data_IF_634834053011
#
_entry.id   IF_634834053011
#
_cell.length_a   1.000
_cell.length_b   1.000
_cell.length_c   1.000
_cell.angle_alpha   90.00
_cell.angle_beta   90.00
_cell.angle_gamma   90.00
#
_symmetry.space_group_name_H-M   'P 1'
#
loop_
_entity.id
_entity.type
_entity.pdbx_description
1 polymer ?
#
# COMPACT_ATOMS: atom_id res chain seq x y z
N UNK A 1 -7.24 17.02 3.08
CA UNK A 1 -7.46 16.56 4.48
C UNK A 1 -9.14 16.67 4.93
N UNK A 2 -10.19 17.67 4.47
CA UNK A 2 -11.45 17.62 4.29
C UNK A 2 -11.81 17.07 3.12
N UNK A 3 -11.16 16.40 2.24
CA UNK A 3 -12.22 15.83 1.46
C UNK A 3 -12.00 14.11 1.84
N UNK A 4 -11.11 13.84 2.49
CA UNK A 4 -10.79 12.04 2.76
C UNK A 4 -12.42 12.19 4.09
N UNK A 5 -12.47 12.72 4.26
CA UNK A 5 -13.34 12.80 5.74
C UNK A 5 -15.45 12.72 4.97
N UNK A 6 -15.10 13.61 3.78
CA UNK A 6 -16.08 13.60 3.24
C UNK A 6 -16.16 12.41 1.82
N UNK A 7 -15.15 11.72 1.25
CA UNK A 7 -15.37 10.83 0.89
C UNK A 7 -15.91 9.27 1.74
N UNK A 8 -15.51 9.23 3.11
CA UNK A 8 -15.65 8.12 3.54
C UNK A 8 -17.43 7.53 3.64
N UNK A 9 -17.93 7.43 2.43
CA UNK A 9 -19.07 6.77 2.27
C UNK A 9 -18.50 5.39 3.55
N UNK A 10 -19.54 5.40 4.43
CA UNK A 10 -19.73 3.72 5.25
C UNK A 10 -20.04 2.98 4.77
N UNK A 11 -19.16 2.53 3.09
CA UNK A 11 -19.00 1.43 2.59
C UNK A 11 -17.62 0.65 2.42
N UNK A 12 -17.67 -0.18 3.12
CA UNK A 12 -16.34 -0.86 2.73
C UNK A 12 -16.18 -1.17 1.49
N UNK A 13 -15.23 -1.46 0.76
CA UNK A 13 -14.29 -1.13 -0.60
C UNK A 13 -12.98 -1.90 -0.51
N UNK A 14 -12.66 -1.72 -1.89
CA UNK A 14 -11.40 -2.17 -2.00
C UNK A 14 -10.20 -1.33 -1.62
N UNK A 15 -10.40 0.03 -1.17
CA UNK A 15 -9.68 0.54 -0.46
C UNK A 15 -9.82 0.94 0.75
N UNK A 16 -10.57 0.83 1.45
CA UNK A 16 -10.99 1.13 2.71
C UNK A 16 -11.62 0.21 3.32
N UNK A 17 -11.30 -0.24 4.65
CA UNK A 17 -11.81 -1.03 5.80
C UNK A 17 -11.63 -0.56 7.16
N UNK A 18 -12.93 -0.74 7.41
CA UNK A 18 -13.52 -0.40 9.29
C UNK A 18 -13.01 -1.28 10.09
N UNK A 19 -12.70 -1.01 10.83
CA UNK A 19 -11.95 -2.07 12.20
C UNK A 19 -12.88 -1.57 13.80
N UNK A 20 -13.61 -2.24 14.58
CA UNK A 20 -13.66 -2.33 15.47
C UNK A 20 -12.47 -2.05 16.32
N UNK A 21 -12.53 -1.45 17.32
CA UNK A 21 -10.83 -0.73 17.87
C UNK A 21 -11.33 -0.37 19.60
N UNK A 22 -12.52 -0.64 20.04
CA UNK A 22 -12.92 -0.73 21.41
C UNK A 22 -12.57 -1.58 22.64
N UNK A 23 -12.05 -2.79 22.02
CA UNK A 23 -11.45 -3.92 22.92
C UNK A 23 -10.23 -4.29 23.05
N UNK A 24 -9.17 -2.79 21.84
CA UNK A 24 -8.28 -3.33 22.08
C UNK A 24 -7.64 -3.45 20.85
N UNK A 25 -6.46 -3.30 19.86
CA UNK A 25 -6.09 -2.89 18.97
C UNK A 25 -6.27 -4.23 18.11
N UNK A 26 -6.94 -4.04 16.67
CA UNK A 26 -7.51 -5.09 16.14
C UNK A 26 -6.58 -6.01 15.44
N UNK A 27 -6.94 -7.49 15.88
CA UNK A 27 -5.70 -8.29 15.48
C UNK A 27 -5.21 -8.50 14.43
N UNK A 28 -6.24 -8.46 12.76
CA UNK A 28 -6.01 -8.54 11.81
C UNK A 28 -6.22 -7.29 11.19
N UNK A 29 -5.60 -6.11 11.63
CA UNK A 29 -4.70 -5.31 11.50
C UNK A 29 -3.87 -4.90 10.14
N UNK A 30 -2.92 -6.28 10.79
CA UNK A 30 -1.69 -6.48 9.98
C UNK A 30 -1.75 -7.18 8.73
N UNK A 31 -2.86 -8.07 8.81
CA UNK A 31 -3.33 -8.30 7.67
C UNK A 31 -3.75 -7.93 6.45
N UNK A 32 -4.68 -7.18 6.93
CA UNK A 32 -5.26 -6.09 5.87
C UNK A 32 -3.88 -4.85 5.37
N UNK A 33 -2.95 -4.47 6.37
CA UNK A 33 -1.70 -3.68 5.78
C UNK A 33 -1.05 -3.84 5.11
N UNK A 34 -0.71 -5.47 5.31
CA UNK A 34 0.34 -6.15 4.36
C UNK A 34 -0.48 -6.36 3.02
N UNK A 35 -1.96 -6.32 3.02
CA UNK A 35 -2.80 -6.68 1.70
C UNK A 35 -2.96 -5.34 1.01
N UNK A 36 -2.77 -4.14 1.79
CA UNK A 36 -3.22 -2.55 0.97
C UNK A 36 -1.97 -2.22 0.30
N UNK A 37 -0.43 -2.74 1.13
CA UNK A 37 0.71 -2.18 1.17
C UNK A 37 1.53 -3.20 -0.42
N UNK A 38 0.83 -4.47 -0.57
CA UNK A 38 1.26 -5.32 -1.68
C UNK A 38 0.47 -4.95 -2.63
N UNK A 39 -1.04 -4.18 -2.41
CA UNK A 39 -1.87 -3.93 -4.34
C UNK A 39 -1.45 -2.32 -4.05
N UNK A 40 -2.82 -1.89 -3.90
CA UNK A 40 -2.83 -0.48 -4.48
C UNK A 40 -2.77 0.65 -3.29
N UNK A 41 -2.43 0.24 -2.03
CA UNK A 41 -2.59 0.98 -1.01
C UNK A 41 -4.27 0.75 -0.38
N UNK A 42 -4.23 1.51 0.47
CA UNK A 42 -5.44 1.93 1.09
C UNK A 42 -5.91 2.78 2.21
N UNK A 43 -7.10 2.45 2.97
CA UNK A 43 -7.14 3.09 3.85
C UNK A 43 -7.83 2.08 5.19
N UNK A 44 -7.30 2.29 6.15
CA UNK A 44 -7.53 1.53 7.49
C UNK A 44 -7.82 2.26 8.77
N UNK A 45 -9.58 2.57 8.73
CA UNK A 45 -10.45 3.18 9.93
C UNK A 45 -10.66 2.33 10.91
N UNK A 46 -10.07 3.03 12.32
CA UNK A 46 -10.27 2.13 13.68
C UNK A 46 -11.67 2.73 14.43
N UNK A 47 -12.53 2.29 15.06
CA UNK A 47 -13.29 3.00 15.83
C UNK A 47 -14.88 2.94 15.11
N UNK A 48 -15.23 1.82 14.07
CA UNK A 48 -15.96 1.92 13.34
C UNK A 48 -16.56 0.36 13.54
N UNK A 49 -17.95 -0.03 14.35
CA UNK A 49 -18.35 -1.19 13.85
C UNK A 49 -18.97 -1.52 12.84
N UNK A 50 -19.22 -3.23 12.59
CA UNK A 50 -19.99 -3.64 11.41
C UNK A 50 -21.34 -4.13 12.39
N UNK A 51 -22.37 -3.64 11.94
CA UNK A 51 -24.00 -4.30 12.84
C UNK A 51 -25.24 -4.79 11.46
N UNK A 52 -25.04 -5.82 11.37
CA UNK A 52 -26.05 -5.82 10.38
C UNK A 52 -25.84 -5.55 9.07
N UNK A 53 -24.12 -5.78 8.19
CA UNK A 53 -24.43 -5.70 7.26
C UNK A 53 -24.33 -3.53 7.32
N UNK A 54 -24.16 -3.15 8.20
CA UNK A 54 -23.84 -1.40 8.50
C UNK A 54 -23.09 -1.20 9.25
N UNK A 55 -22.23 -0.40 8.47
CA UNK A 55 -20.72 0.17 9.16
C UNK A 55 -21.69 1.16 10.09
N UNK A 56 -20.91 1.50 11.42
CA UNK A 56 -21.78 2.73 12.29
C UNK A 56 -20.07 2.97 12.87
N UNK A 57 -19.89 4.44 12.72
CA UNK A 57 -19.24 5.11 14.15
C UNK A 57 -19.39 4.44 15.43
N UNK A 58 -18.15 4.06 16.33
CA UNK A 58 -18.48 3.63 17.46
C UNK A 58 -17.42 4.55 18.32
N UNK A 59 -16.70 5.19 17.80
CA UNK A 59 -15.84 5.97 18.32
C UNK A 59 -14.80 5.84 18.99
N UNK A 60 -13.35 6.06 19.41
CA UNK A 60 -12.54 5.84 20.65
C UNK A 60 -12.48 7.42 21.45
N UNK A 61 -12.12 6.45 22.95
CA UNK A 61 -11.72 7.71 23.69
C UNK A 61 -10.72 8.06 24.01
N UNK A 62 -10.02 9.30 24.03
CA UNK A 62 -8.67 10.01 23.68
C UNK A 62 -7.63 8.87 24.25
N UNK A 63 -8.00 8.29 25.33
CA UNK A 63 -6.75 7.08 25.83
C UNK A 63 -6.87 5.67 24.86
N UNK A 64 -7.65 5.77 24.18
CA UNK A 64 -7.56 4.50 23.75
C UNK A 64 -7.01 5.10 22.24
N UNK A 65 -7.28 6.21 22.01
CA UNK A 65 -6.41 6.67 20.37
C UNK A 65 -5.22 6.80 20.87
N UNK A 66 -4.23 7.34 22.25
CA UNK A 66 -3.28 7.14 22.29
C UNK A 66 -2.61 5.66 22.63
N UNK A 67 -3.35 4.54 23.01
CA UNK A 67 -3.17 3.46 23.00
C UNK A 67 -2.82 2.83 22.04
N UNK A 68 -4.03 2.90 20.83
CA UNK A 68 -3.70 2.49 19.74
C UNK A 68 -2.70 2.95 18.75
N UNK A 69 -2.21 4.02 19.16
CA UNK A 69 -1.16 4.66 18.27
C UNK A 69 0.59 4.52 18.78
N UNK A 70 0.33 4.12 19.90
CA UNK A 70 1.26 3.42 20.86
C UNK A 70 1.45 2.18 20.37
N UNK A 71 0.45 1.22 20.37
CA UNK A 71 0.55 -0.09 19.70
C UNK A 71 0.73 -0.27 18.52
N UNK A 72 0.51 0.45 17.55
CA UNK A 72 0.89 0.62 16.44
C UNK A 72 2.62 0.60 16.16
N UNK A 73 2.79 1.95 16.28
CA UNK A 73 4.49 2.28 16.27
C UNK A 73 5.45 1.33 17.40
N UNK A 74 4.88 0.55 18.31
CA UNK A 74 6.00 -0.42 18.50
C UNK A 74 5.58 -1.68 17.79
N UNK A 75 4.73 -1.60 17.34
CA UNK A 75 4.90 -3.09 16.02
C UNK A 75 5.06 -2.85 14.92
N UNK A 76 4.91 -1.75 14.44
CA UNK A 76 5.52 -1.46 13.18
C UNK A 76 7.19 -1.38 12.77
N UNK A 77 7.89 -0.99 14.18
CA UNK A 77 9.10 -1.47 14.35
C UNK A 77 9.85 -2.77 14.79
N UNK A 78 8.53 -3.50 14.98
CA UNK A 78 8.58 -4.38 15.28
C UNK A 78 8.98 -5.69 14.33
N UNK A 79 10.28 -6.76 13.92
CA UNK A 79 10.30 -6.71 12.60
C UNK A 79 9.61 -8.30 12.44
N UNK A 80 9.48 -8.90 13.73
CA UNK A 80 8.66 -10.09 13.87
C UNK A 80 7.28 -9.88 13.85
N UNK A 81 6.57 -8.74 13.52
CA UNK A 81 5.52 -7.99 13.12
C UNK A 81 5.32 -7.58 12.24
N UNK A 82 6.02 -6.94 11.47
CA UNK A 82 5.95 -6.89 10.10
C UNK A 82 7.59 -6.18 9.57
N UNK A 83 7.51 -6.95 8.15
CA UNK A 83 9.04 -6.61 7.55
C UNK A 83 9.14 -5.38 7.39
N UNK A 84 8.52 -4.37 6.68
CA UNK A 84 9.02 -2.91 6.83
C UNK A 84 8.07 -1.78 7.42
N UNK A 85 8.30 -0.55 8.06
CA UNK A 85 7.65 0.08 8.09
C UNK A 85 7.33 1.28 7.18
N UNK A 86 5.94 0.86 6.49
CA UNK A 86 5.78 2.24 5.46
C UNK A 86 5.42 3.56 6.01
N UNK A 87 4.77 3.50 7.16
CA UNK A 87 4.27 4.78 7.17
C UNK A 87 4.95 5.63 8.26
N UNK A 88 4.51 6.96 8.40
CA UNK A 88 5.18 8.10 8.85
C UNK A 88 4.06 8.81 9.72
N UNK A 89 4.35 9.36 10.82
CA UNK A 89 3.59 10.19 11.25
C UNK A 89 2.35 11.01 10.85
N UNK A 90 2.44 11.25 9.68
CA UNK A 90 1.54 12.20 8.63
C UNK A 90 0.68 11.03 7.52
N UNK A 91 0.90 9.79 8.12
CA UNK A 91 0.11 8.63 7.90
C UNK A 91 -0.80 8.21 8.85
N UNK A 92 -1.53 8.60 9.99
CA UNK A 92 -1.58 7.98 11.17
C UNK A 92 -2.56 9.72 11.48
N UNK A 93 -3.58 9.65 11.25
CA UNK A 93 -4.17 10.70 11.42
C UNK A 93 -5.84 10.60 12.17
N UNK A 94 -5.68 11.18 12.96
CA UNK A 94 -7.34 11.80 14.56
C UNK A 94 -8.10 12.65 13.50
N UNK A 95 -9.93 11.94 13.39
CA UNK A 95 -10.23 12.94 12.96
C UNK A 95 -12.07 12.55 13.66
N UNK A 96 -12.46 13.46 13.43
CA UNK A 96 -13.22 13.79 14.27
C UNK A 96 -14.84 13.73 13.42
N UNK A 97 -15.68 12.74 13.07
CA UNK A 97 -17.18 13.19 12.26
C UNK A 97 -17.86 14.14 13.19
N UNK A 98 -18.86 14.90 12.29
CA UNK A 98 -19.83 16.15 12.21
C UNK A 98 -20.88 15.68 13.61
N UNK A 99 -20.79 14.19 14.41
CA UNK A 99 -21.50 14.10 15.34
C UNK A 99 -20.67 13.85 16.77
N UNK A 100 -19.40 14.34 16.14
CA UNK A 100 -18.57 14.54 17.69
C UNK A 100 -17.46 13.10 17.79
N UNK A 101 -17.56 12.37 16.78
CA UNK A 101 -17.01 10.73 17.46
C UNK A 101 -15.58 10.78 16.88
N UNK A 102 -15.03 10.44 17.73
CA UNK A 102 -13.48 10.14 17.38
C UNK A 102 -12.74 8.88 16.24
N UNK A 103 -12.30 8.93 15.50
CA UNK A 103 -11.82 8.05 14.43
C UNK A 103 -10.49 7.82 14.55
N UNK A 104 -9.62 6.56 13.97
CA UNK A 104 -8.29 6.67 14.13
C UNK A 104 -7.96 6.18 12.56
N UNK A 105 -7.39 7.24 11.84
CA UNK A 105 -7.22 6.46 9.99
C UNK A 105 -5.96 6.14 9.95
N UNK A 106 -5.38 5.41 9.21
CA UNK A 106 -3.97 5.20 8.95
C UNK A 106 -4.18 4.91 7.54
N UNK A 107 -3.13 5.87 6.69
CA UNK A 107 -3.82 5.75 5.07
C UNK A 107 -1.94 4.97 4.89
N UNK A 108 -2.43 4.06 4.32
CA UNK A 108 -1.74 2.84 3.69
C UNK A 108 -0.95 3.03 2.39
N UNK A 109 -0.06 3.56 1.91
CA UNK A 109 0.43 3.81 0.63
C UNK A 109 0.68 2.31 0.22
N UNK A 110 0.61 2.34 -1.24
CA UNK A 110 1.25 1.15 -1.76
C UNK A 110 3.04 0.59 -1.67
N UNK A 111 3.24 -0.03 -1.41
CA UNK A 111 4.52 -0.25 -1.13
C UNK A 111 5.27 -0.40 -2.22
N UNK A 112 6.86 0.59 -3.20
CA UNK A 112 7.50 0.62 -3.89
C UNK A 112 8.11 -0.96 -4.15
N UNK A 113 7.96 -1.49 -5.73
CA UNK A 113 8.23 -2.90 -5.60
C UNK A 113 9.60 -3.50 -5.11
N UNK A 114 10.29 -2.35 -4.99
CA UNK A 114 11.57 -2.74 -4.48
C UNK A 114 11.61 -3.06 -2.88
N UNK A 115 10.72 -2.96 -2.12
CA UNK A 115 10.54 -3.06 -0.90
C UNK A 115 9.53 -3.83 -0.76
N UNK A 116 8.89 -5.20 -1.97
CA UNK A 116 7.45 -5.83 -1.72
C UNK A 116 8.80 -7.41 -1.82
N UNK A 117 8.16 -8.15 -1.38
CA UNK A 117 6.81 -7.95 -0.43
C UNK A 117 7.04 -7.17 1.13
N UNK A 118 5.55 -6.67 1.20
CA UNK A 118 5.51 -6.41 2.81
C UNK A 118 4.67 -7.82 3.23
N UNK A 119 5.85 -8.18 4.20
CA UNK A 119 5.15 -9.54 4.90
C UNK A 119 5.00 -9.44 6.29
N UNK A 120 4.46 -10.30 7.29
CA UNK A 120 4.50 -10.60 8.46
C UNK A 120 5.57 -11.64 9.30
N UNK A 121 5.79 -11.35 10.26
CA UNK A 121 6.69 -12.60 11.09
C UNK A 121 7.14 -12.24 10.28
N UNK A 122 8.83 -13.40 10.75
CA UNK A 122 9.95 -13.53 9.92
C UNK A 122 9.87 -14.45 8.68
N UNK A 123 8.85 -15.15 8.58
CA UNK A 123 8.81 -15.54 7.26
C UNK A 123 7.25 -15.03 6.11
N UNK A 124 8.09 -14.95 5.18
CA UNK A 124 7.07 -14.12 3.89
C UNK A 124 6.21 -14.92 3.41
N UNK A 125 6.05 -16.52 3.44
CA UNK A 125 5.82 -17.48 2.58
C UNK A 125 4.40 -17.93 4.00
N UNK A 126 3.27 -17.56 3.64
CA UNK A 126 1.64 -17.46 4.32
C UNK A 126 1.67 -16.71 5.37
N UNK A 127 2.73 -15.64 5.59
CA UNK A 127 2.50 -14.23 5.94
C UNK A 127 2.36 -13.30 5.39
N UNK A 128 2.67 -13.22 3.77
CA UNK A 128 2.04 -12.27 2.90
C UNK A 128 0.83 -12.34 2.41
N UNK A 129 0.03 -11.14 2.24
CA UNK A 129 -1.16 -10.68 2.24
C UNK A 129 -1.10 -9.69 0.97
N UNK A 130 -2.75 -9.78 -0.56
CA UNK A 130 -2.99 -9.26 -1.13
C UNK A 130 -4.36 -8.52 -1.10
N UNK A 131 -4.85 -7.50 -1.12
CA UNK A 131 -6.07 -7.20 -1.60
C UNK A 131 -6.86 -7.94 -3.04
N UNK A 132 -8.12 -8.83 -2.46
CA UNK A 132 -9.23 -8.69 -3.71
C UNK A 132 -10.20 -8.67 -3.47
N UNK A 133 -10.63 -8.04 -4.11
CA UNK A 133 -12.10 -7.40 -3.89
C UNK A 133 -12.28 -6.48 -2.51
N UNK A 134 -12.83 -7.02 -1.44
CA UNK A 134 -13.14 -6.62 -0.42
C UNK A 134 -12.11 -7.13 1.03
N UNK A 135 -11.65 -8.37 0.79
CA UNK A 135 -11.30 -9.68 1.45
C UNK A 135 -9.16 -9.29 1.47
N UNK A 136 -8.66 -9.38 2.58
CA UNK A 136 -7.37 -9.68 2.66
C UNK A 136 -6.71 -11.10 2.25
N UNK A 137 -6.03 -11.68 1.40
CA UNK A 137 -5.97 -12.95 0.92
C UNK A 137 -4.34 -13.28 1.23
N UNK A 138 -4.05 -14.48 1.97
CA UNK A 138 -2.59 -15.47 1.79
C UNK A 138 -2.19 -15.62 0.03
N UNK A 139 -0.91 -14.62 -0.12
CA UNK A 139 -0.42 -14.69 -1.48
C UNK A 139 0.26 -16.56 -1.28
N UNK A 140 0.14 -16.92 -2.18
CA UNK A 140 0.76 -18.82 -2.81
C UNK A 140 2.49 -18.09 -3.21
N UNK A 141 2.82 -19.34 -2.35
CA UNK A 141 4.59 -19.63 -2.44
C UNK A 141 5.12 -19.02 -3.50
N UNK A 142 4.13 -19.18 -4.96
CA UNK A 142 4.60 -18.59 -6.11
C UNK A 142 5.20 -17.11 -6.19
N UNK A 143 3.90 -16.37 -6.44
CA UNK A 143 3.29 -14.96 -6.32
C UNK A 143 4.59 -14.24 -4.74
N UNK A 144 4.73 -14.57 -4.10
CA UNK A 144 5.86 -14.23 -2.41
C UNK A 144 7.26 -14.48 -3.53
N UNK A 145 7.60 -15.54 -3.94
CA UNK A 145 8.99 -15.96 -4.91
C UNK A 145 9.21 -14.87 -6.39
N UNK A 146 7.90 -14.20 -6.62
CA UNK A 146 7.66 -13.57 -7.80
C UNK A 146 7.93 -12.22 -7.56
N UNK A 147 7.03 -11.81 -6.38
CA UNK A 147 7.24 -10.40 -5.80
C UNK A 147 8.99 -10.28 -5.68
N UNK A 148 9.89 -11.39 -4.76
CA UNK A 148 10.93 -11.16 -4.61
C UNK A 148 12.08 -10.99 -5.57
N UNK A 149 11.45 -11.61 -6.93
CA UNK A 149 12.04 -11.25 -8.11
C UNK A 149 12.04 -9.86 -8.48
N UNK A 150 11.20 -9.69 -8.50
CA UNK A 150 10.83 -7.88 -9.33
C UNK A 150 11.35 -7.31 -8.68
N UNK A 151 11.17 -7.33 -7.17
CA UNK A 151 11.90 -6.40 -6.09
C UNK A 151 13.60 -6.66 -6.41
N UNK A 152 14.15 -7.58 -6.53
CA UNK A 152 15.79 -7.79 -7.22
C UNK A 152 15.70 -7.08 -8.79
N UNK A 153 14.65 -7.44 -9.41
CA UNK A 153 15.38 -6.76 -10.85
C UNK A 153 15.44 -5.53 -11.01
N UNK A 154 14.45 -4.61 -10.18
CA UNK A 154 14.20 -3.31 -10.01
C UNK A 154 15.67 -2.62 -9.40
N UNK A 155 16.12 -3.25 -8.25
CA UNK A 155 17.52 -2.88 -7.83
C UNK A 155 18.54 -3.46 -8.45
N UNK A 156 18.73 -4.29 -9.22
CA UNK A 156 19.92 -4.68 -10.23
C UNK A 156 19.75 -4.96 -11.20
N UNK A 157 18.70 -3.97 -12.10
CA UNK A 157 18.25 -4.28 -13.14
C UNK A 157 19.71 -3.32 -14.19
N UNK A 158 19.72 -4.59 -14.98
CA UNK A 158 20.27 -4.06 -16.29
C UNK A 158 20.17 -2.59 -17.17
N UNK A 159 18.88 -2.82 -17.28
CA UNK A 159 18.74 -1.23 -17.90
C UNK A 159 18.89 -0.27 -16.80
N UNK A 160 18.68 0.16 -15.52
CA UNK A 160 19.34 1.02 -14.61
C UNK A 160 20.84 1.02 -14.36
N UNK A 161 21.66 0.36 -15.35
CA UNK A 161 23.08 0.60 -15.00
C UNK A 161 23.58 1.57 -16.56
N UNK A 162 24.00 2.57 -15.40
CA UNK A 162 25.01 3.60 -16.48
C UNK A 162 25.90 2.70 -17.19
N UNK A 163 25.66 2.69 -18.96
CA UNK A 163 27.22 2.29 -19.42
C UNK A 163 27.72 3.29 -19.52
N UNK A 164 29.38 3.20 -18.70
CA UNK A 164 30.42 3.76 -18.66
C UNK A 164 31.06 3.57 -20.30
N UNK A 165 31.18 4.65 -20.76
CA UNK A 165 32.24 4.30 -22.38
C UNK A 165 31.12 4.17 -23.48
N UNK A 166 30.37 4.16 -23.47
CA UNK A 166 29.24 4.21 -25.05
C UNK A 166 28.50 5.93 -24.48
N UNK A 167 28.62 6.43 -26.08
CA UNK A 167 28.31 7.74 -26.33
C UNK A 167 27.28 7.23 -27.70
N UNK A 168 27.04 8.57 -28.24
CA UNK A 168 25.70 8.33 -29.11
C UNK A 168 26.44 8.34 -30.46
N UNK A 169 27.80 8.08 -30.17
CA UNK A 169 28.20 7.56 -31.78
C UNK A 169 28.14 5.95 -31.62
N UNK A 170 28.37 5.21 -30.32
CA UNK A 170 27.92 3.85 -30.24
C UNK A 170 26.76 3.25 -30.88
N UNK A 171 25.48 4.19 -31.70
CA UNK A 171 24.24 4.10 -31.96
C UNK A 171 24.30 4.35 -33.07
N UNK A 172 23.58 2.87 -33.48
CA UNK A 172 23.37 3.14 -34.96
C UNK A 172 22.44 3.94 -35.67
N UNK A 173 22.90 5.23 -35.90
CA UNK A 173 21.44 6.25 -35.95
C UNK A 173 20.63 5.96 -37.26
N UNK A 174 21.02 4.63 -38.27
CA UNK A 174 20.08 4.57 -39.47
C UNK A 174 19.06 3.47 -38.61
N UNK A 175 19.46 2.92 -37.58
CA UNK A 175 18.07 1.89 -37.29
C UNK A 175 17.32 2.91 -36.49
N UNK A 176 18.15 4.10 -35.83
CA UNK A 176 17.10 4.56 -34.84
C UNK A 176 16.12 5.49 -35.45
N UNK A 177 17.01 6.60 -36.80
CA UNK A 177 15.85 6.91 -37.52
C UNK A 177 14.40 5.83 -37.98
N UNK A 178 15.07 4.72 -38.40
CA UNK A 178 13.65 3.68 -38.79
C UNK A 178 12.76 3.46 -38.23
N UNK A 179 13.64 3.08 -36.78
CA UNK A 179 12.78 3.34 -35.51
C UNK A 179 11.22 4.20 -35.49
N UNK A 180 12.03 5.24 -35.10
CA UNK A 180 11.37 6.72 -35.01
C UNK A 180 10.67 6.58 -36.32
N UNK A 181 10.68 6.82 -37.84
CA UNK A 181 9.83 6.86 -38.40
C UNK A 181 8.64 5.87 -38.01
N UNK A 182 8.73 4.45 -38.28
CA UNK A 182 7.44 3.48 -38.11
C UNK A 182 6.77 3.48 -36.72
N UNK A 183 7.56 4.64 -35.40
CA UNK A 183 6.99 4.51 -34.19
C UNK A 183 5.79 5.91 -34.85
N UNK A 184 6.38 7.11 -35.55
CA UNK A 184 5.39 7.87 -36.22
C UNK A 184 4.25 7.52 -37.11
N UNK A 185 4.82 6.72 -37.46
CA UNK A 185 3.42 5.86 -38.74
C UNK A 185 2.28 5.54 -37.87
N UNK A 186 2.49 4.70 -36.71
CA UNK A 186 2.02 3.94 -35.93
C UNK A 186 1.09 4.92 -35.04
N UNK A 187 1.41 5.82 -34.78
CA UNK A 187 1.11 6.90 -33.69
C UNK A 187 1.31 8.19 -34.24
N UNK A 188 0.23 8.46 -35.21
CA UNK A 188 0.01 10.22 -35.68
C UNK A 188 -0.30 10.89 -35.07
N UNK A 189 -0.87 11.19 -33.90
CA UNK A 189 -1.23 12.24 -33.21
C UNK A 189 -0.52 12.15 -31.40
N UNK A 190 0.48 11.07 -31.75
CA UNK A 190 1.36 11.42 -30.33
C UNK A 190 2.52 12.45 -29.85
N UNK A 191 1.96 13.13 -29.09
CA UNK A 191 2.78 14.39 -28.58
C UNK A 191 4.37 14.64 -28.73
N UNK A 192 4.96 13.08 -29.10
CA UNK A 192 6.53 12.71 -29.59
C UNK A 192 6.24 13.20 -31.23
N UNK A 193 5.93 13.51 -31.99
CA UNK A 193 5.81 13.57 -33.59
C UNK A 193 6.18 14.78 -34.17
#
# INVERSE_FOLDING_TARGET
MESIVKSLNLKEGTEVEYKSAKGGFPGSFWDTFSAFANSQGGVIVLGVKERNGKFMPDGLTEEQMAAHKKSFWDSAHNKSCVSIPLLTERDVVEIMTESGIRLLVFLIPKAPYYLCPVYLTLNPFGHTYKRHHEGAYVCSDDEVRQMFSDANNVQHSADSRILTGYTFDDIDTATLRNYRQAYKDRHENHPWN
#
